data_IF_808796210734
#
_entry.id   IF_808796210734
#
_cell.length_a   1.000
_cell.length_b   1.000
_cell.length_c   1.000
_cell.angle_alpha   90.00
_cell.angle_beta   90.00
_cell.angle_gamma   90.00
#
_symmetry.space_group_name_H-M   'P 1'
#
loop_
_entity.id
_entity.type
_entity.pdbx_description
1 polymer ?
#
# COMPACT_ATOMS: atom_id res chain seq x y z
N UNK A 1 25.35 -17.75 12.27
CA UNK A 1 25.18 -16.96 12.88
C UNK A 1 24.30 -15.51 12.09
N UNK A 2 24.75 -14.41 11.72
CA UNK A 2 24.23 -13.53 10.50
C UNK A 2 22.62 -14.42 9.46
N UNK A 3 23.39 -15.45 8.90
CA UNK A 3 22.44 -15.49 7.93
C UNK A 3 21.05 -16.98 8.75
N UNK A 4 21.66 -17.19 9.69
CA UNK A 4 20.14 -18.03 10.94
C UNK A 4 20.03 -16.75 10.83
N UNK A 5 19.76 -15.35 11.26
CA UNK A 5 19.08 -14.37 11.82
C UNK A 5 18.30 -13.90 10.86
N UNK A 6 18.63 -14.03 9.36
CA UNK A 6 17.87 -13.62 8.56
C UNK A 6 16.72 -14.57 8.42
N UNK A 7 17.17 -16.14 8.07
CA UNK A 7 15.86 -17.29 7.59
C UNK A 7 14.74 -17.00 9.12
N UNK A 8 15.08 -16.87 10.14
CA UNK A 8 14.25 -16.56 11.50
C UNK A 8 13.53 -15.40 11.47
N UNK A 9 13.72 -14.28 10.73
CA UNK A 9 13.73 -13.24 10.58
C UNK A 9 12.33 -13.35 9.30
N UNK A 10 12.81 -14.13 8.34
CA UNK A 10 11.86 -14.44 6.69
C UNK A 10 10.99 -15.73 7.76
N UNK A 11 10.77 -16.81 8.15
CA UNK A 11 9.80 -17.23 8.97
C UNK A 11 9.26 -16.62 10.04
N UNK A 12 9.85 -15.60 10.44
CA UNK A 12 8.60 -15.02 11.52
C UNK A 12 7.72 -13.91 10.74
N UNK A 13 7.72 -13.66 9.13
CA UNK A 13 7.33 -12.79 8.33
C UNK A 13 6.26 -13.79 8.14
N UNK A 14 6.53 -14.81 7.45
CA UNK A 14 5.63 -15.73 7.06
C UNK A 14 4.58 -16.25 7.38
N UNK A 15 4.82 -16.16 9.62
CA UNK A 15 3.73 -16.99 9.82
C UNK A 15 2.81 -16.37 10.96
N UNK A 16 2.42 -15.12 10.41
CA UNK A 16 0.91 -13.83 11.10
C UNK A 16 -0.04 -13.80 10.68
N UNK A 17 -0.73 -14.70 9.19
CA UNK A 17 -1.47 -14.39 8.47
C UNK A 17 -2.62 -15.88 8.45
N UNK A 18 -2.36 -16.53 9.70
CA UNK A 18 -3.97 -17.15 10.16
C UNK A 18 -4.09 -17.44 11.52
N UNK A 19 -4.11 -16.35 12.03
CA UNK A 19 -5.35 -15.71 13.17
C UNK A 19 -6.91 -15.61 12.70
N UNK A 20 -7.83 -16.11 12.55
CA UNK A 20 -9.20 -15.58 12.23
C UNK A 20 -8.93 -13.99 13.32
N UNK A 21 -9.35 -13.13 12.63
CA UNK A 21 -9.80 -11.94 13.60
C UNK A 21 -10.64 -12.36 14.65
N UNK A 22 -10.12 -11.75 16.14
CA UNK A 22 -11.49 -11.43 16.84
C UNK A 22 -12.43 -10.71 16.34
N UNK A 23 -13.44 -11.06 15.77
CA UNK A 23 -14.07 -10.19 15.14
C UNK A 23 -15.57 -9.89 16.43
N UNK A 24 -16.02 -8.52 17.04
CA UNK A 24 -16.64 -7.93 17.83
C UNK A 24 -17.91 -8.49 17.31
N UNK A 25 -18.75 -8.88 18.36
CA UNK A 25 -20.34 -9.42 18.14
C UNK A 25 -21.03 -8.24 16.72
N UNK A 26 -20.90 -7.08 17.13
CA UNK A 26 -21.37 -6.11 16.62
C UNK A 26 -21.20 -5.85 15.06
N UNK A 27 -19.93 -6.18 15.19
CA UNK A 27 -19.46 -6.56 13.51
C UNK A 27 -20.03 -7.47 12.61
N UNK A 28 -20.28 -8.80 13.63
CA UNK A 28 -20.72 -9.71 12.83
C UNK A 28 -22.26 -9.55 12.53
N UNK A 29 -22.62 -8.84 13.00
CA UNK A 29 -23.98 -8.10 12.42
C UNK A 29 -24.13 -7.23 10.91
N UNK A 30 -23.26 -6.17 11.11
CA UNK A 30 -22.90 -5.40 9.93
C UNK A 30 -21.99 -6.18 9.15
N UNK A 31 -21.47 -7.74 9.00
CA UNK A 31 -20.82 -8.13 7.72
C UNK A 31 -22.00 -8.86 7.42
N UNK A 32 -23.05 -9.29 7.60
CA UNK A 32 -24.29 -10.25 7.88
C UNK A 32 -24.97 -9.45 6.58
N UNK A 33 -25.20 -7.73 7.05
CA UNK A 33 -26.05 -6.97 6.83
C UNK A 33 -24.87 -6.50 5.20
N UNK A 34 -24.10 -6.79 5.23
CA UNK A 34 -23.46 -5.92 3.85
C UNK A 34 -23.38 -7.52 3.33
N UNK A 35 -23.07 -8.48 3.30
CA UNK A 35 -23.38 -9.98 2.65
C UNK A 35 -24.57 -9.67 2.21
N UNK A 36 -25.76 -9.42 2.36
CA UNK A 36 -27.23 -9.08 1.97
C UNK A 36 -27.29 -8.10 1.04
N UNK A 37 -26.79 -7.10 1.44
CA UNK A 37 -26.86 -5.98 0.50
C UNK A 37 -25.81 -6.52 -0.96
N UNK A 38 -24.40 -7.23 -0.97
CA UNK A 38 -23.79 -7.46 -1.87
C UNK A 38 -24.57 -8.61 -2.96
N UNK A 39 -25.32 -9.63 -2.25
CA UNK A 39 -25.91 -10.91 -2.56
C UNK A 39 -27.10 -10.18 -4.11
N UNK A 40 -27.83 -8.73 -3.25
CA UNK A 40 -28.78 -8.09 -4.40
C UNK A 40 -28.26 -7.38 -5.08
N UNK A 41 -27.07 -7.41 -5.75
CA UNK A 41 -26.33 -6.80 -6.70
C UNK A 41 -26.19 -7.18 -8.14
N UNK A 42 -26.89 -7.16 -8.95
CA UNK A 42 -26.22 -7.89 -10.43
C UNK A 42 -24.64 -7.57 -11.00
N UNK A 43 -23.99 -8.24 -10.96
CA UNK A 43 -22.56 -8.21 -11.22
C UNK A 43 -22.23 -8.27 -12.84
N UNK A 44 -23.39 -9.17 -13.26
CA UNK A 44 -23.21 -8.89 -14.99
C UNK A 44 -23.99 -7.29 -15.40
N UNK A 45 -24.58 -6.36 -14.87
CA UNK A 45 -24.98 -4.67 -14.89
C UNK A 45 -23.37 -4.29 -14.92
N UNK A 46 -22.49 -4.38 -14.25
CA UNK A 46 -21.59 -3.72 -13.58
C UNK A 46 -20.68 -3.29 -14.98
N UNK A 47 -20.16 -2.01 -15.01
CA UNK A 47 -19.72 -1.81 -15.97
C UNK A 47 -17.49 -2.23 -15.46
N UNK A 48 -16.67 -3.10 -16.82
CA UNK A 48 -15.61 -3.23 -15.77
C UNK A 48 -14.84 -2.40 -15.47
N UNK A 49 -14.48 -3.01 -14.54
CA UNK A 49 -13.19 -1.69 -14.06
C UNK A 49 -11.90 -2.51 -13.87
N UNK A 50 -11.07 -1.01 -14.35
CA UNK A 50 -9.60 -1.29 -15.45
C UNK A 50 -8.75 -1.46 -13.49
N UNK A 51 -7.96 -1.77 -13.48
CA UNK A 51 -7.18 -1.92 -12.35
C UNK A 51 -5.99 -0.98 -12.62
N UNK A 52 -5.81 0.35 -11.69
CA UNK A 52 -4.37 1.14 -11.91
C UNK A 52 -3.73 0.03 -11.05
N UNK A 53 -2.32 0.06 -12.25
CA UNK A 53 -1.06 -0.19 -12.28
C UNK A 53 -0.68 0.66 -11.56
N UNK A 54 0.05 0.41 -10.27
CA UNK A 54 1.31 2.03 -10.22
C UNK A 54 2.22 1.84 -10.87
N UNK A 55 3.14 2.87 -11.13
CA UNK A 55 3.71 3.38 -11.77
C UNK A 55 4.13 5.05 -11.60
N UNK A 56 5.86 4.61 -10.83
CA UNK A 56 5.96 5.68 -10.58
C UNK A 56 7.00 6.69 -10.96
N UNK A 57 7.15 6.09 -12.09
CA UNK A 57 8.57 6.83 -13.23
C UNK A 57 7.17 8.22 -14.29
N UNK A 58 6.02 7.47 -14.53
CA UNK A 58 5.74 8.63 -15.27
C UNK A 58 4.57 9.54 -14.62
N UNK A 59 4.72 10.80 -14.93
CA UNK A 59 4.55 12.08 -14.68
C UNK A 59 2.97 12.29 -14.66
N UNK A 60 2.90 11.55 -16.22
CA UNK A 60 1.58 12.53 -16.99
C UNK A 60 -0.30 11.17 -16.27
N UNK A 61 0.40 10.09 -15.10
CA UNK A 61 -1.14 9.30 -14.80
C UNK A 61 -1.01 9.66 -13.34
N UNK A 62 -0.82 10.41 -12.55
CA UNK A 62 -1.12 11.33 -11.39
C UNK A 62 -0.75 9.98 -10.37
N UNK A 63 -0.22 9.19 -10.32
CA UNK A 63 -0.40 8.32 -9.42
C UNK A 63 0.88 8.94 -7.85
N UNK A 64 1.57 9.44 -8.59
CA UNK A 64 2.43 9.96 -7.43
C UNK A 64 1.59 11.74 -7.17
N UNK A 65 1.32 12.30 -8.11
CA UNK A 65 0.55 13.63 -7.79
C UNK A 65 -0.81 12.65 -6.24
N UNK A 66 -1.39 12.40 -6.93
CA UNK A 66 -2.47 11.48 -5.80
C UNK A 66 -1.58 11.11 -4.33
N UNK A 67 -0.74 10.35 -4.80
CA UNK A 67 0.02 9.96 -3.03
C UNK A 67 0.61 11.28 -2.29
N UNK A 68 0.98 12.33 -3.21
CA UNK A 68 1.85 13.54 -2.56
C UNK A 68 0.73 14.26 -1.79
N UNK A 69 -0.71 14.49 -2.60
CA UNK A 69 -1.67 15.07 -2.43
C UNK A 69 -2.34 14.40 -0.67
N UNK A 70 -2.45 13.12 -1.11
CA UNK A 70 -3.15 12.62 0.02
C UNK A 70 -2.75 12.13 1.23
N UNK A 71 -0.88 12.27 1.16
CA UNK A 71 0.15 11.74 2.55
C UNK A 71 -0.19 13.29 3.04
N UNK A 72 -0.24 14.12 2.11
CA UNK A 72 -0.07 15.94 2.72
C UNK A 72 -1.54 16.53 3.43
N UNK A 73 -2.73 15.88 3.54
CA UNK A 73 -3.58 15.90 3.50
C UNK A 73 -3.55 15.38 5.01
N UNK A 74 -3.25 14.50 5.09
CA UNK A 74 -2.96 13.37 6.39
C UNK A 74 -2.01 14.17 7.72
N UNK A 75 -0.88 14.34 7.10
CA UNK A 75 0.34 15.70 7.45
C UNK A 75 -0.50 16.38 8.35
N UNK A 76 -1.12 17.15 6.94
CA UNK A 76 -2.28 18.24 8.31
C UNK A 76 -2.80 17.73 9.16
N UNK A 77 -3.75 16.83 9.28
CA UNK A 77 -4.13 16.23 10.80
C UNK A 77 -3.04 15.92 11.80
N UNK A 78 -2.12 15.70 11.72
CA UNK A 78 -1.06 15.41 12.64
C UNK A 78 -0.28 16.09 12.99
N UNK A 79 -0.01 17.61 12.89
CA UNK A 79 0.65 18.60 12.33
C UNK A 79 2.07 17.77 11.78
N UNK A 80 2.10 17.05 11.09
CA UNK A 80 3.48 16.53 10.30
C UNK A 80 3.66 17.37 9.41
N UNK A 81 5.23 17.25 9.21
CA UNK A 81 5.69 18.69 8.19
C UNK A 81 4.79 17.74 6.43
N UNK A 82 4.89 18.49 5.50
CA UNK A 82 3.83 17.96 4.44
C UNK A 82 5.57 17.73 3.32
N UNK A 83 5.95 16.46 2.67
CA UNK A 83 6.42 16.14 1.87
C UNK A 83 6.70 16.75 0.28
N UNK A 84 7.65 17.42 0.02
CA UNK A 84 7.49 17.55 -1.49
C UNK A 84 7.19 16.09 -2.24
N UNK A 85 6.87 16.59 -3.86
CA UNK A 85 6.60 15.60 -4.46
C UNK A 85 7.47 14.59 -5.31
N UNK A 86 8.69 15.00 -4.99
CA UNK A 86 10.26 14.01 -4.79
C UNK A 86 10.18 13.43 -3.97
N UNK A 87 9.97 13.35 -2.30
CA UNK A 87 10.16 12.90 -1.74
C UNK A 87 8.88 11.78 -1.31
N UNK A 88 7.93 11.76 -1.99
CA UNK A 88 6.90 11.03 -1.87
C UNK A 88 7.78 10.11 -3.06
N UNK A 89 7.89 10.58 -4.26
CA UNK A 89 7.99 9.59 -5.41
C UNK A 89 9.18 8.10 -4.85
N UNK A 90 10.26 8.94 -4.15
CA UNK A 90 11.34 8.28 -3.99
C UNK A 90 11.30 7.37 -2.37
N UNK A 91 10.21 7.88 -1.67
CA UNK A 91 9.87 6.52 -0.32
C UNK A 91 8.29 5.69 -1.30
N UNK A 92 7.63 6.45 -1.40
CA UNK A 92 6.71 5.47 -2.41
C UNK A 92 6.59 4.50 -2.87
N UNK A 93 8.03 5.05 -4.05
CA UNK A 93 8.43 4.09 -5.32
C UNK A 93 9.72 3.35 -5.24
N UNK A 94 9.80 3.11 -3.34
CA UNK A 94 11.01 2.32 -2.79
C UNK A 94 12.27 2.64 -3.41
N UNK A 95 12.93 3.86 -4.12
CA UNK A 95 13.73 4.27 -4.87
C UNK A 95 15.09 4.02 -4.57
N UNK A 96 15.88 3.13 -5.07
CA UNK A 96 17.34 2.91 -4.66
C UNK A 96 18.51 4.36 -5.29
N UNK A 97 19.03 4.48 -4.46
CA UNK A 97 19.78 5.37 -5.39
C UNK A 97 20.77 5.00 -5.68
N UNK A 98 21.75 5.52 -6.82
CA UNK A 98 22.61 5.21 -7.93
C UNK A 98 22.99 6.32 -8.40
N UNK A 99 24.55 6.29 -8.36
CA UNK A 99 25.84 7.24 -9.26
C UNK A 99 26.72 6.47 -9.89
N UNK A 100 26.84 7.15 -10.90
CA UNK A 100 27.84 6.53 -12.59
C UNK A 100 29.01 6.28 -11.13
N UNK A 101 29.60 7.12 -10.83
CA UNK A 101 31.24 6.92 -10.02
C UNK A 101 31.18 5.69 -9.13
N UNK A 102 30.41 5.43 -8.57
CA UNK A 102 30.15 4.24 -7.57
C UNK A 102 30.22 3.05 -8.39
N UNK A 103 29.75 3.05 -9.12
CA UNK A 103 29.14 1.54 -10.36
C UNK A 103 30.65 1.73 -11.18
N UNK A 104 30.67 2.83 -11.54
CA UNK A 104 32.50 2.60 -12.29
C UNK A 104 33.48 2.34 -11.46
N UNK A 105 33.53 2.03 -10.34
CA UNK A 105 34.49 1.99 -9.11
C UNK A 105 34.40 0.40 -8.63
N UNK A 106 33.49 -0.31 -8.92
CA UNK A 106 33.30 -1.61 -8.92
C UNK A 106 34.02 -2.33 -10.28
#
# INVERSE_FOLDING_TARGET
EEEEEEEKAKSAEEKKDDAEPEVEPEDKEVIAALRKELSAVDATKLPTLKPAHFEKDDDANHHIDWITTACNLRCFNYNIKPATRQKCRMTAGRIIPAIATTTATI
#
